data_IF_720844187878
#
_entry.id   IF_720844187878
#
_cell.length_a   1.000
_cell.length_b   1.000
_cell.length_c   1.000
_cell.angle_alpha   90.00
_cell.angle_beta   90.00
_cell.angle_gamma   90.00
#
_symmetry.space_group_name_H-M   'P 1'
#
loop_
_entity.id
_entity.type
_entity.pdbx_description
1 polymer ?
#
# COMPACT_ATOMS: atom_id res chain seq x y z
N UNK A 1 -16.94 15.61 3.23
CA UNK A 1 -16.61 13.92 3.04
C UNK A 1 -17.74 13.06 4.28
N UNK A 2 -18.48 12.33 4.15
CA UNK A 2 -18.99 11.90 5.46
C UNK A 2 -18.56 10.82 5.45
N UNK A 3 -17.83 10.42 6.60
CA UNK A 3 -17.20 8.86 6.78
C UNK A 3 -18.49 8.18 7.96
N UNK A 4 -17.94 6.47 7.28
CA UNK A 4 -19.14 6.26 8.23
C UNK A 4 -18.53 6.03 9.60
N UNK A 5 -19.93 6.48 10.68
CA UNK A 5 -19.88 6.66 12.12
C UNK A 5 -18.67 5.71 12.80
N UNK A 6 -18.15 4.49 12.55
CA UNK A 6 -17.54 3.53 13.54
C UNK A 6 -16.94 2.63 12.66
N UNK A 7 -17.49 1.95 11.65
CA UNK A 7 -16.72 0.83 11.05
C UNK A 7 -17.04 0.66 9.61
N UNK A 8 -15.86 0.63 8.56
CA UNK A 8 -15.21 0.10 7.27
C UNK A 8 -14.23 -0.81 7.18
N UNK A 9 -14.31 -1.44 6.37
CA UNK A 9 -13.61 -2.83 5.51
C UNK A 9 -13.09 -2.43 4.19
N UNK A 10 -12.27 -2.17 3.24
CA UNK A 10 -12.01 -2.14 2.32
C UNK A 10 -10.67 -3.48 1.93
N UNK A 11 -11.44 -4.22 1.27
CA UNK A 11 -10.03 -4.90 0.69
C UNK A 11 -10.19 -5.24 -0.73
N UNK A 12 -8.65 -4.86 -1.46
CA UNK A 12 -8.22 -5.24 -2.52
C UNK A 12 -7.24 -5.71 -3.08
N UNK A 13 -7.33 -6.72 -3.73
CA UNK A 13 -6.13 -6.97 -4.57
C UNK A 13 -5.80 -7.09 -5.73
N UNK A 14 -4.69 -6.90 -6.83
CA UNK A 14 -4.33 -7.09 -8.13
C UNK A 14 -3.19 -7.96 -8.24
N UNK A 15 -3.40 -8.76 -9.07
CA UNK A 15 -2.32 -9.58 -9.79
C UNK A 15 -1.96 -9.54 -10.99
N UNK A 16 -0.72 -9.68 -11.58
CA UNK A 16 -0.41 -9.69 -12.83
C UNK A 16 0.80 -11.02 -13.50
N UNK A 17 0.92 -11.05 -14.98
CA UNK A 17 2.09 -12.24 -15.51
C UNK A 17 2.34 -11.06 -16.50
N UNK A 18 3.91 -11.22 -16.29
CA UNK A 18 4.55 -10.72 -17.83
C UNK A 18 5.62 -12.02 -18.18
N UNK A 19 5.54 -11.92 -19.34
CA UNK A 19 5.85 -12.54 -20.44
C UNK A 19 6.92 -11.69 -22.03
N UNK A 20 8.22 -12.00 -21.21
CA UNK A 20 9.71 -10.81 -21.90
C UNK A 20 10.29 -12.28 -22.66
N UNK A 21 10.72 -11.89 -23.95
CA UNK A 21 11.30 -12.68 -24.46
C UNK A 21 13.06 -11.17 -24.79
N UNK A 22 13.86 -12.50 -24.20
CA UNK A 22 14.95 -11.72 -24.61
C UNK A 22 16.06 -12.50 -25.36
N UNK A 23 16.29 -11.43 -26.60
CA UNK A 23 17.38 -11.73 -27.96
C UNK A 23 18.42 -12.88 -27.01
N UNK A 24 19.01 -12.55 -25.89
CA UNK A 24 20.04 -13.92 -26.03
C UNK A 24 19.55 -14.98 -24.59
N UNK A 25 18.90 -14.99 -23.75
CA UNK A 25 18.62 -15.42 -22.78
C UNK A 25 17.28 -16.02 -23.24
N UNK A 26 16.18 -16.20 -23.92
CA UNK A 26 15.26 -17.07 -23.87
C UNK A 26 14.12 -15.98 -23.74
N UNK A 27 13.20 -16.84 -22.84
CA UNK A 27 11.39 -16.10 -22.40
C UNK A 27 11.36 -16.65 -20.69
N UNK A 28 11.63 -14.84 -20.45
CA UNK A 28 11.35 -14.70 -19.02
C UNK A 28 9.84 -14.46 -18.43
N UNK A 29 9.49 -15.55 -17.80
CA UNK A 29 7.77 -15.28 -16.89
C UNK A 29 7.97 -14.80 -15.93
N UNK A 30 7.29 -13.68 -15.62
CA UNK A 30 7.31 -13.06 -14.21
C UNK A 30 5.89 -13.08 -13.66
N UNK A 31 5.36 -13.13 -12.66
CA UNK A 31 4.67 -12.87 -11.33
C UNK A 31 4.65 -12.23 -10.71
N UNK A 32 3.58 -11.36 -10.71
CA UNK A 32 3.49 -10.59 -9.02
C UNK A 32 1.65 -9.80 -8.09
N UNK A 33 1.53 -9.70 -7.41
CA UNK A 33 0.45 -9.19 -6.65
C UNK A 33 0.68 -8.41 -5.43
N UNK A 34 -0.11 -7.73 -5.49
CA UNK A 34 -0.19 -7.50 -3.97
C UNK A 34 -1.86 -7.11 -3.18
N UNK A 35 -1.93 -7.59 -2.54
CA UNK A 35 -2.92 -7.35 -1.11
C UNK A 35 -3.18 -6.55 -0.13
N UNK A 36 -4.25 -5.40 -0.50
CA UNK A 36 -4.44 -4.51 0.52
C UNK A 36 -5.45 -4.42 1.20
N UNK A 37 -5.66 -4.84 2.99
CA UNK A 37 -6.73 -4.21 3.56
C UNK A 37 -6.90 -3.19 4.68
N UNK A 38 -7.88 -2.13 4.47
CA UNK A 38 -8.08 -1.33 5.33
C UNK A 38 -9.03 -1.39 6.33
N UNK A 39 -8.83 -1.09 7.46
CA UNK A 39 -9.81 -1.44 8.36
C UNK A 39 -10.14 0.39 9.21
N UNK A 40 -11.39 0.66 9.44
CA UNK A 40 -11.99 2.30 10.45
C UNK A 40 -11.80 1.66 11.69
N UNK A 41 -11.09 1.46 12.48
CA UNK A 41 -11.12 1.51 13.78
C UNK A 41 -12.13 2.33 14.27
N UNK A 42 -12.44 3.93 13.86
CA UNK A 42 -13.38 4.88 14.42
C UNK A 42 -13.31 5.93 13.48
N UNK A 43 -14.29 6.80 13.91
CA UNK A 43 -14.63 7.69 12.60
C UNK A 43 -13.65 8.63 12.08
N UNK A 44 -12.43 8.52 12.34
CA UNK A 44 -11.19 9.24 12.30
C UNK A 44 -10.05 8.24 12.10
N UNK A 45 -10.00 7.07 12.33
CA UNK A 45 -8.71 6.26 12.39
C UNK A 45 -8.68 5.28 11.66
N UNK A 46 -8.12 5.02 11.10
CA UNK A 46 -7.78 3.79 10.03
C UNK A 46 -6.17 3.19 10.27
N UNK A 47 -6.64 1.66 10.21
CA UNK A 47 -5.06 0.84 10.09
C UNK A 47 -5.23 0.39 8.46
N UNK A 48 -3.96 -0.01 8.20
CA UNK A 48 -4.36 -0.64 6.48
C UNK A 48 -3.13 -1.34 6.94
N UNK A 49 -2.85 -2.77 6.40
CA UNK A 49 -1.99 -3.98 5.85
C UNK A 49 -2.21 -3.85 4.58
N UNK A 50 -1.10 -4.09 4.06
CA UNK A 50 -0.71 -4.12 2.25
C UNK A 50 0.66 -5.44 2.50
N UNK A 51 0.17 -6.39 1.40
CA UNK A 51 1.59 -7.51 1.30
C UNK A 51 1.57 -7.30 -0.68
N UNK A 52 2.65 -6.95 -0.65
CA UNK A 52 3.55 -7.20 -2.22
C UNK A 52 4.19 -8.33 -2.20
N UNK A 53 4.28 -8.66 -3.22
CA UNK A 53 5.04 -10.07 -4.11
C UNK A 53 5.16 -9.54 -5.56
N UNK A 54 6.60 -9.84 -5.55
CA UNK A 54 7.16 -9.27 -7.29
C UNK A 54 8.18 -10.27 -7.64
N UNK A 55 7.99 -10.97 -8.78
CA UNK A 55 9.08 -12.05 -9.31
C UNK A 55 10.15 -10.88 -10.02
N UNK A 56 11.21 -11.00 -10.68
CA UNK A 56 11.90 -9.80 -10.86
C UNK A 56 11.86 -9.96 -12.72
N UNK A 57 11.32 -9.03 -13.67
CA UNK A 57 11.12 -9.11 -15.25
C UNK A 57 12.73 -9.67 -15.67
N UNK A 58 13.98 -9.93 -15.12
CA UNK A 58 15.00 -10.02 -15.76
C UNK A 58 15.57 -11.73 -15.26
N UNK A 59 14.66 -11.91 -14.38
CA UNK A 59 15.03 -13.60 -13.98
C UNK A 59 13.62 -13.94 -12.10
N UNK A 60 12.95 -15.03 -12.85
CA UNK A 60 12.02 -15.69 -11.80
C UNK A 60 12.34 -16.41 -10.45
N UNK A 61 13.50 -16.62 -10.71
CA UNK A 61 14.70 -17.13 -9.54
C UNK A 61 14.67 -16.12 -8.38
N UNK A 62 14.44 -14.68 -8.55
CA UNK A 62 14.65 -13.68 -8.07
C UNK A 62 13.15 -13.31 -7.23
N UNK A 63 12.63 -13.20 -6.45
CA UNK A 63 11.32 -12.53 -6.06
C UNK A 63 11.38 -11.44 -5.09
N UNK A 64 11.03 -10.78 -4.82
CA UNK A 64 10.76 -9.32 -3.47
C UNK A 64 9.52 -9.70 -2.84
N UNK A 65 9.55 -9.51 -1.45
CA UNK A 65 8.30 -9.71 -0.88
C UNK A 65 8.40 -7.85 0.11
N UNK A 66 7.05 -7.38 0.14
CA UNK A 66 6.92 -6.52 0.81
C UNK A 66 5.65 -6.61 2.24
N UNK A 67 5.57 -6.36 3.08
CA UNK A 67 4.91 -6.18 3.68
C UNK A 67 4.80 -4.97 4.82
N UNK A 68 3.68 -3.49 4.89
CA UNK A 68 3.34 -2.86 4.97
C UNK A 68 2.23 -2.62 6.35
N UNK A 69 2.15 -2.14 7.32
CA UNK A 69 1.26 -1.25 8.32
C UNK A 69 1.48 -0.17 8.42
N UNK A 70 0.32 0.48 8.18
CA UNK A 70 0.04 2.14 8.52
C UNK A 70 -1.10 2.32 9.05
N UNK A 71 -0.70 3.34 10.07
CA UNK A 71 -1.80 3.72 10.67
C UNK A 71 -2.30 5.05 10.94
N UNK A 72 -3.43 5.68 10.32
CA UNK A 72 -3.49 6.76 9.34
C UNK A 72 -5.10 7.38 10.80
N UNK A 73 -4.38 9.00 10.95
CA UNK A 73 -5.86 9.59 11.82
C UNK A 73 -5.95 10.94 11.09
N UNK A 74 -7.25 11.02 10.73
CA UNK A 74 -7.92 12.33 10.16
C UNK A 74 -8.17 13.31 11.22
N UNK A 75 -7.27 14.31 11.35
CA UNK A 75 -6.58 15.17 12.37
C UNK A 75 -7.80 16.38 12.15
N UNK A 76 -8.64 16.18 10.88
CA UNK A 76 -9.39 17.96 10.64
C UNK A 76 -9.80 17.07 9.19
N UNK A 77 -10.85 18.24 8.67
CA UNK A 77 -11.15 17.34 7.30
C UNK A 77 -10.42 18.45 6.44
N UNK A 78 -9.17 18.58 6.82
CA UNK A 78 -8.21 19.26 5.66
C UNK A 78 -6.73 18.64 5.95
N UNK A 79 -6.51 17.75 7.20
CA UNK A 79 -5.49 17.22 7.33
C UNK A 79 -5.54 15.81 7.65
N UNK A 80 -4.46 15.14 7.37
CA UNK A 80 -4.55 13.39 7.61
C UNK A 80 -3.08 13.26 7.82
N UNK A 81 -2.91 12.17 8.97
CA UNK A 81 -1.84 12.32 9.33
C UNK A 81 -1.21 10.72 9.51
N UNK A 82 -0.16 9.96 8.59
CA UNK A 82 -0.11 8.55 9.16
C UNK A 82 1.41 8.19 9.10
N UNK A 83 1.72 7.46 9.80
CA UNK A 83 2.80 6.44 10.34
C UNK A 83 2.81 5.25 9.61
N UNK A 84 3.74 4.56 8.71
CA UNK A 84 3.65 3.44 8.36
C UNK A 84 5.19 2.77 8.65
N UNK A 85 5.35 1.68 9.40
CA UNK A 85 6.59 0.61 8.99
C UNK A 85 6.26 -0.14 7.81
N UNK A 86 7.46 -0.83 7.26
CA UNK A 86 7.45 -1.36 6.40
C UNK A 86 8.99 -2.35 6.21
N UNK A 87 8.52 -3.28 5.78
CA UNK A 87 10.02 -4.59 5.55
C UNK A 87 9.84 -4.99 4.39
N UNK A 88 10.75 -5.51 3.69
CA UNK A 88 10.52 -5.74 2.44
C UNK A 88 11.93 -7.04 2.31
N UNK A 89 11.89 -7.69 1.73
CA UNK A 89 12.97 -8.79 1.86
C UNK A 89 13.10 -9.86 0.59
N UNK A 90 13.84 -10.24 0.06
CA UNK A 90 14.13 -11.16 -1.30
C UNK A 90 14.53 -12.36 -0.64
N UNK A 91 15.21 -13.01 -1.59
CA UNK A 91 15.61 -14.33 -1.71
C UNK A 91 17.19 -13.93 -0.81
N UNK A 92 17.73 -13.16 -0.92
CA UNK A 92 18.76 -13.12 0.34
C UNK A 92 18.45 -13.03 2.02
N UNK A 93 19.04 -12.80 2.85
CA UNK A 93 18.85 -13.16 3.95
C UNK A 93 18.70 -11.79 4.83
N UNK A 94 19.21 -10.80 3.91
CA UNK A 94 18.66 -9.30 4.68
C UNK A 94 17.98 -8.83 4.51
N UNK A 95 16.66 -8.40 5.51
CA UNK A 95 15.57 -7.71 4.81
C UNK A 95 16.17 -5.90 5.35
N UNK A 96 15.32 -5.59 4.61
CA UNK A 96 15.06 -3.99 4.45
C UNK A 96 13.68 -3.14 5.21
N UNK A 97 14.08 -2.30 6.32
CA UNK A 97 12.98 -1.81 7.19
C UNK A 97 13.01 -0.64 6.76
N UNK A 98 11.77 -0.03 6.92
CA UNK A 98 11.62 1.72 6.42
C UNK A 98 10.33 2.20 7.12
N UNK A 99 10.65 3.63 8.02
CA UNK A 99 9.96 3.69 8.79
C UNK A 99 9.34 5.24 7.95
N UNK A 100 7.98 5.36 7.89
CA UNK A 100 7.49 6.66 7.27
C UNK A 100 6.36 7.67 7.52
N UNK A 101 6.87 9.07 8.11
CA UNK A 101 5.87 9.71 8.49
C UNK A 101 4.87 10.63 6.66
N UNK A 102 3.88 10.40 6.83
CA UNK A 102 2.83 11.14 5.98
C UNK A 102 2.11 12.15 6.52
N UNK A 103 2.17 13.48 6.24
CA UNK A 103 1.32 14.40 6.67
C UNK A 103 0.89 15.43 5.53
N UNK A 104 -0.62 14.91 5.43
CA UNK A 104 -1.31 15.45 4.08
C UNK A 104 -2.47 17.03 4.42
N UNK A 105 -2.16 17.53 3.81
CA UNK A 105 -2.97 19.07 3.64
C UNK A 105 -4.03 18.93 2.47
N UNK A 106 -5.49 19.11 2.44
CA UNK A 106 -5.85 18.54 1.57
C UNK A 106 -6.77 20.52 1.51
N UNK A 107 -6.33 20.96 0.49
CA UNK A 107 -6.79 22.45 0.37
C UNK A 107 -7.94 22.31 -0.97
N UNK A 108 -8.88 22.85 -1.12
CA UNK A 108 -10.26 23.20 -1.86
C UNK A 108 -10.91 24.10 -1.47
N UNK A 109 -11.70 24.19 -2.40
CA UNK A 109 -13.27 24.94 -2.41
C UNK A 109 -14.38 24.36 -1.41
N UNK A 110 -14.09 24.51 -0.72
CA UNK A 110 -15.20 24.39 0.70
C UNK A 110 -16.91 24.67 0.36
N UNK A 111 -17.62 24.37 0.35
CA UNK A 111 -19.00 24.85 -0.02
C UNK A 111 -19.48 25.76 1.63
N UNK A 112 -19.92 26.79 1.02
CA UNK A 112 -20.52 27.43 2.70
C UNK A 112 -21.45 26.51 3.67
N UNK A 113 -20.48 26.22 4.67
CA UNK A 113 -21.69 25.36 5.75
C UNK A 113 -23.17 26.33 5.19
N UNK A 114 -24.40 25.90 5.45
CA UNK A 114 -25.47 26.38 5.91
C UNK A 114 -25.65 25.85 7.67
N UNK A 115 -25.53 26.94 8.62
CA UNK A 115 -26.01 27.14 9.49
C UNK A 115 -27.05 26.39 9.88
#
# INVERSE_FOLDING_TARGET
MQLNTYHSLTWQSEFFYSNKNFLENGTVNSFGLYSFLQYQIAKRWFVTARYDFSEMPYSSSFHQNAVSATFEWYATEFQKIGIEGKTTFDNNPDPYYELWLRWIFVIGTHGAHMY
#
